data_IF_524510215552
#
_entry.id   IF_524510215552
#
_cell.length_a   1.000
_cell.length_b   1.000
_cell.length_c   1.000
_cell.angle_alpha   90.00
_cell.angle_beta   90.00
_cell.angle_gamma   90.00
#
_symmetry.space_group_name_H-M   'P 1'
#
loop_
_entity.id
_entity.type
_entity.pdbx_description
1 polymer ?
#
# COMPACT_ATOMS: atom_id res chain seq x y z
N UNK A 1 -92.70 54.16 -46.59
CA UNK A 1 -91.01 54.81 -46.24
C UNK A 1 -90.71 53.28 -46.83
N UNK A 2 -90.18 53.16 -48.17
CA UNK A 2 -89.18 52.19 -48.76
C UNK A 2 -88.18 51.44 -47.53
N UNK A 3 -88.07 50.23 -47.99
CA UNK A 3 -86.96 49.59 -47.81
C UNK A 3 -85.57 49.56 -48.66
N UNK A 4 -84.65 49.36 -48.61
CA UNK A 4 -84.12 47.71 -48.86
C UNK A 4 -83.21 47.24 -48.00
N UNK A 5 -83.10 45.98 -48.19
CA UNK A 5 -82.49 44.61 -47.40
C UNK A 5 -81.08 44.47 -47.76
N UNK A 6 -80.16 43.67 -46.69
CA UNK A 6 -79.31 43.08 -46.94
C UNK A 6 -77.92 43.06 -46.21
N UNK A 7 -77.67 43.09 -45.47
CA UNK A 7 -75.95 42.86 -45.37
C UNK A 7 -75.78 41.30 -44.59
N UNK A 8 -75.05 40.86 -46.11
CA UNK A 8 -74.40 39.35 -45.98
C UNK A 8 -72.77 39.04 -45.38
N UNK A 9 -72.87 38.52 -44.46
CA UNK A 9 -71.22 38.69 -44.13
C UNK A 9 -70.11 37.97 -44.79
N UNK A 10 -69.52 38.81 -45.28
CA UNK A 10 -67.99 38.87 -46.14
C UNK A 10 -67.20 37.56 -44.94
N UNK A 11 -67.24 35.93 -45.37
CA UNK A 11 -66.05 35.44 -44.40
C UNK A 11 -64.66 35.73 -44.65
N UNK A 12 -63.98 35.76 -43.40
CA UNK A 12 -62.78 36.70 -43.84
C UNK A 12 -61.61 35.91 -44.99
N UNK A 13 -60.67 36.13 -46.06
CA UNK A 13 -59.81 35.75 -46.53
C UNK A 13 -59.37 34.14 -45.82
N UNK A 14 -59.12 33.19 -46.55
CA UNK A 14 -58.68 32.20 -45.91
C UNK A 14 -57.00 33.08 -46.49
N UNK A 15 -55.99 33.10 -45.15
CA UNK A 15 -54.91 32.95 -45.25
C UNK A 15 -54.36 31.39 -45.38
N UNK A 16 -53.60 31.40 -46.32
CA UNK A 16 -52.63 29.93 -46.40
C UNK A 16 -52.17 29.28 -45.34
N UNK A 17 -51.90 28.35 -45.48
CA UNK A 17 -51.16 27.68 -43.86
C UNK A 17 -49.77 28.33 -43.78
N UNK A 18 -49.92 29.08 -42.93
CA UNK A 18 -48.40 29.63 -42.36
C UNK A 18 -48.30 28.37 -41.79
N UNK A 19 -46.91 28.21 -42.65
CA UNK A 19 -46.25 26.76 -42.57
C UNK A 19 -45.32 27.29 -41.13
N UNK A 20 -45.73 27.61 -39.69
CA UNK A 20 -44.73 27.25 -38.70
C UNK A 20 -43.87 26.57 -38.71
N UNK A 21 -42.22 26.90 -39.00
CA UNK A 21 -41.34 25.88 -39.26
C UNK A 21 -41.55 25.55 -37.42
N UNK A 22 -41.16 24.49 -36.74
CA UNK A 22 -40.95 24.36 -35.75
C UNK A 22 -39.95 24.51 -34.95
N UNK A 23 -39.52 25.34 -34.36
CA UNK A 23 -37.77 25.62 -34.00
C UNK A 23 -38.02 25.39 -32.51
N UNK A 24 -39.10 24.64 -32.28
CA UNK A 24 -39.03 23.79 -31.06
C UNK A 24 -38.10 22.25 -30.89
N UNK A 25 -38.13 21.91 -32.18
CA UNK A 25 -37.30 20.34 -32.02
C UNK A 25 -35.77 20.51 -31.41
N UNK A 26 -35.20 21.20 -32.09
CA UNK A 26 -33.63 21.28 -31.50
C UNK A 26 -33.22 21.54 -29.74
N UNK A 27 -34.42 23.08 -29.59
CA UNK A 27 -34.11 23.53 -28.25
C UNK A 27 -34.67 21.64 -27.16
N UNK A 28 -35.23 20.61 -27.25
CA UNK A 28 -35.94 19.74 -26.85
C UNK A 28 -34.33 18.67 -26.71
N UNK A 29 -33.89 18.48 -27.73
CA UNK A 29 -32.95 17.92 -28.36
C UNK A 29 -31.99 18.48 -27.39
N UNK A 30 -31.04 20.16 -27.13
CA UNK A 30 -30.18 20.16 -26.79
C UNK A 30 -30.68 19.85 -24.82
N UNK A 31 -32.00 20.74 -24.71
CA UNK A 31 -32.38 20.28 -23.05
C UNK A 31 -32.40 18.86 -22.60
N UNK A 32 -32.56 18.00 -23.39
CA UNK A 32 -32.47 16.48 -22.84
C UNK A 32 -30.98 16.04 -22.89
N UNK A 33 -30.75 16.40 -23.72
CA UNK A 33 -28.88 16.21 -23.39
C UNK A 33 -28.44 17.03 -21.95
N UNK A 34 -28.69 17.90 -21.70
CA UNK A 34 -28.16 18.18 -20.61
C UNK A 34 -28.89 17.85 -19.61
N UNK A 35 -29.79 17.74 -19.89
CA UNK A 35 -30.49 16.50 -18.65
C UNK A 35 -29.95 15.17 -18.26
N UNK A 36 -29.80 14.49 -19.33
CA UNK A 36 -29.58 13.32 -19.01
C UNK A 36 -28.04 13.24 -19.18
N UNK A 37 -27.10 14.04 -18.94
CA UNK A 37 -25.36 14.86 -18.86
C UNK A 37 -25.37 15.13 -17.23
N UNK A 38 -26.99 15.47 -16.92
CA UNK A 38 -26.86 16.32 -15.51
C UNK A 38 -27.21 14.76 -14.76
N UNK A 39 -28.16 13.94 -14.86
CA UNK A 39 -28.85 13.03 -14.31
C UNK A 39 -27.43 11.49 -14.25
N UNK A 40 -26.51 11.67 -15.48
CA UNK A 40 -25.60 10.76 -15.07
C UNK A 40 -24.26 11.21 -14.70
N UNK A 41 -24.00 12.49 -14.20
CA UNK A 41 -23.24 13.00 -13.58
C UNK A 41 -23.83 12.87 -12.02
N UNK A 42 -24.95 12.79 -11.86
CA UNK A 42 -25.75 12.79 -10.63
C UNK A 42 -25.24 11.07 -10.12
N UNK A 43 -25.59 10.39 -10.90
CA UNK A 43 -25.83 9.20 -10.37
C UNK A 43 -24.41 8.67 -10.40
N UNK A 44 -23.58 8.82 -11.18
CA UNK A 44 -21.79 8.92 -10.77
C UNK A 44 -21.57 9.19 -9.47
N UNK A 45 -21.92 10.58 -9.21
CA UNK A 45 -21.45 11.13 -8.41
C UNK A 45 -22.01 10.46 -6.89
N UNK A 46 -23.07 9.67 -6.87
CA UNK A 46 -23.77 9.06 -5.83
C UNK A 46 -23.20 7.70 -5.62
N UNK A 47 -22.56 6.80 -6.88
CA UNK A 47 -22.01 5.42 -6.83
C UNK A 47 -20.65 5.99 -6.10
N UNK A 48 -19.56 6.77 -6.39
CA UNK A 48 -18.42 7.21 -6.27
C UNK A 48 -18.30 7.49 -5.05
N UNK A 49 -19.22 8.35 -4.00
CA UNK A 49 -19.61 8.76 -2.31
C UNK A 49 -19.55 7.24 -2.10
N UNK A 50 -20.74 6.52 -2.29
CA UNK A 50 -20.66 4.82 -1.69
C UNK A 50 -19.41 4.11 -2.06
N UNK A 51 -18.61 3.74 -3.07
CA UNK A 51 -17.74 3.13 -2.97
C UNK A 51 -16.67 3.91 -2.29
N UNK A 52 -16.06 5.30 -2.31
CA UNK A 52 -15.20 6.21 -1.25
C UNK A 52 -15.52 5.79 -0.10
N UNK A 53 -16.62 5.79 0.18
CA UNK A 53 -17.05 5.21 1.99
C UNK A 53 -16.59 4.16 2.21
N UNK A 54 -17.77 2.68 1.46
CA UNK A 54 -17.36 1.17 1.56
C UNK A 54 -15.94 0.90 1.45
N UNK A 55 -15.01 1.39 0.93
CA UNK A 55 -13.70 1.37 0.55
C UNK A 55 -12.62 2.25 1.79
N UNK A 56 -13.45 3.16 2.15
CA UNK A 56 -12.52 4.19 3.62
C UNK A 56 -12.86 3.63 4.80
N UNK A 57 -14.47 2.58 4.64
CA UNK A 57 -14.74 1.78 6.07
C UNK A 57 -13.32 0.48 5.98
N UNK A 58 -13.26 -0.26 5.33
CA UNK A 58 -12.45 -1.25 4.86
C UNK A 58 -11.06 -0.79 5.03
N UNK A 59 -10.66 0.26 4.54
CA UNK A 59 -9.07 1.16 4.88
C UNK A 59 -9.23 1.23 6.30
N UNK A 60 -10.15 1.94 6.67
CA UNK A 60 -10.06 3.00 8.23
C UNK A 60 -9.66 1.31 9.52
N UNK A 61 -9.93 0.26 9.55
CA UNK A 61 -9.19 -0.81 10.08
C UNK A 61 -7.83 -0.69 10.16
N UNK A 62 -7.53 -1.38 8.35
CA UNK A 62 -6.33 -1.79 8.62
C UNK A 62 -5.49 -0.16 8.71
N UNK A 63 -5.93 0.64 8.28
CA UNK A 63 -5.60 1.94 8.27
C UNK A 63 -4.76 2.60 9.72
N UNK A 64 -5.69 2.40 11.05
CA UNK A 64 -5.69 2.37 12.49
C UNK A 64 -4.15 1.50 12.33
N UNK A 65 -4.05 -0.12 12.21
CA UNK A 65 -3.04 -0.71 12.46
C UNK A 65 -1.66 0.16 11.65
N UNK A 66 -1.69 0.07 10.21
CA UNK A 66 -0.45 0.37 9.60
C UNK A 66 -0.25 1.98 10.72
N UNK A 67 -1.18 2.67 11.07
CA UNK A 67 -0.94 3.96 11.72
C UNK A 67 -0.13 3.89 13.01
N UNK A 68 -0.73 3.38 13.79
CA UNK A 68 0.03 2.92 15.22
C UNK A 68 1.17 2.16 14.64
N UNK A 69 1.34 0.81 13.96
CA UNK A 69 2.70 0.32 14.06
C UNK A 69 3.83 1.25 12.60
N UNK A 70 3.45 2.58 12.20
CA UNK A 70 4.19 3.26 11.14
C UNK A 70 4.67 4.08 12.38
N UNK A 71 4.05 4.63 13.40
CA UNK A 71 4.41 5.72 14.39
C UNK A 71 5.61 4.79 15.34
N UNK A 72 5.88 3.67 15.34
CA UNK A 72 6.35 2.76 16.46
C UNK A 72 7.69 3.07 15.48
N UNK A 73 7.41 2.99 13.81
CA UNK A 73 8.26 2.63 12.91
C UNK A 73 9.20 3.99 13.10
N UNK A 74 8.72 4.82 13.13
CA UNK A 74 9.40 6.22 12.93
C UNK A 74 9.95 6.61 14.60
N UNK A 75 9.49 5.30 15.03
CA UNK A 75 10.63 6.07 16.76
C UNK A 75 11.59 5.06 17.11
N UNK A 76 12.14 4.31 16.22
CA UNK A 76 13.15 3.01 15.60
C UNK A 76 14.42 3.68 16.16
N UNK A 77 14.68 4.63 15.66
CA UNK A 77 15.89 5.29 16.26
C UNK A 77 16.11 6.57 16.60
N UNK A 78 17.25 6.91 16.80
CA UNK A 78 17.24 8.39 17.74
C UNK A 78 17.12 9.61 16.44
N UNK A 79 16.41 11.06 16.62
CA UNK A 79 16.27 11.29 18.26
C UNK A 79 15.02 10.58 19.44
N UNK A 80 14.17 10.44 18.91
CA UNK A 80 12.92 10.03 19.41
C UNK A 80 12.75 8.64 19.51
N UNK A 81 13.90 7.59 19.93
CA UNK A 81 13.75 6.27 20.01
C UNK A 81 13.04 5.77 21.05
N UNK A 82 11.70 4.97 20.75
CA UNK A 82 11.04 4.18 21.46
C UNK A 82 12.00 2.88 21.86
N UNK A 83 12.08 2.41 22.76
CA UNK A 83 12.96 1.03 23.10
C UNK A 83 11.96 0.02 22.82
N UNK A 84 12.19 -0.95 21.88
CA UNK A 84 11.50 -1.93 21.48
C UNK A 84 11.89 -3.06 22.55
N UNK A 85 12.70 -2.69 23.92
CA UNK A 85 12.96 -4.34 24.54
C UNK A 85 13.77 -4.50 24.06
N UNK A 86 15.05 -5.59 24.72
CA UNK A 86 16.17 -6.58 24.19
C UNK A 86 15.90 -7.88 23.74
N UNK A 87 16.02 -7.60 22.65
CA UNK A 87 15.90 -9.16 21.95
C UNK A 87 16.48 -9.86 22.83
N UNK A 88 15.60 -11.56 22.76
CA UNK A 88 15.62 -12.14 23.37
C UNK A 88 16.94 -13.37 22.77
N UNK A 89 17.91 -13.49 23.01
CA UNK A 89 19.16 -14.18 22.14
C UNK A 89 19.27 -15.30 22.97
N UNK A 90 19.49 -16.55 22.43
CA UNK A 90 19.66 -18.16 22.69
C UNK A 90 21.02 -18.12 21.75
N UNK A 91 21.87 -19.01 22.37
CA UNK A 91 22.94 -19.08 21.81
C UNK A 91 22.96 -20.62 21.97
N UNK A 92 23.04 -21.76 21.02
CA UNK A 92 23.09 -23.25 21.40
C UNK A 92 24.22 -23.57 20.26
N UNK A 93 24.93 -24.34 20.38
CA UNK A 93 25.75 -25.50 19.55
C UNK A 93 25.38 -26.86 19.31
N UNK A 94 25.01 -27.13 18.10
CA UNK A 94 24.57 -28.33 17.73
C UNK A 94 25.43 -29.10 16.77
N UNK A 95 25.41 -30.24 17.11
CA UNK A 95 26.51 -31.41 16.68
C UNK A 95 26.39 -31.20 14.69
N UNK A 96 27.54 -31.46 14.40
CA UNK A 96 27.47 -31.75 13.12
C UNK A 96 27.06 -32.62 12.92
N UNK A 97 26.07 -32.88 11.46
CA UNK A 97 25.45 -33.93 11.03
C UNK A 97 26.64 -34.82 10.30
N UNK A 98 26.10 -35.97 10.75
CA UNK A 98 27.18 -37.77 9.99
C UNK A 98 27.40 -37.70 8.63
N UNK A 99 26.82 -36.91 7.73
CA UNK A 99 27.18 -36.57 6.37
C UNK A 99 28.07 -35.19 5.88
N UNK A 100 28.04 -34.23 7.04
CA UNK A 100 28.43 -33.20 6.74
C UNK A 100 27.66 -32.28 6.06
N UNK A 101 28.33 -31.17 5.78
CA UNK A 101 27.87 -30.23 4.46
C UNK A 101 28.21 -30.14 3.26
N UNK A 102 27.49 -30.36 1.65
CA UNK A 102 28.26 -29.76 0.85
C UNK A 102 28.71 -28.28 0.58
N UNK A 103 27.32 -27.78 0.85
CA UNK A 103 27.43 -26.57 0.76
C UNK A 103 26.59 -25.54 1.84
N UNK A 104 26.51 -24.01 1.85
CA UNK A 104 25.92 -23.30 2.84
C UNK A 104 24.54 -23.72 2.77
N UNK A 105 24.14 -24.04 1.98
CA UNK A 105 22.41 -23.68 1.37
C UNK A 105 22.34 -25.53 2.12
N UNK A 106 22.57 -25.97 2.04
CA UNK A 106 22.62 -27.62 2.60
C UNK A 106 22.67 -27.68 4.13
N UNK A 107 23.60 -27.29 4.84
CA UNK A 107 23.19 -26.55 5.86
C UNK A 107 22.27 -25.57 6.37
N UNK A 108 21.74 -24.73 5.41
CA UNK A 108 20.40 -24.24 5.55
C UNK A 108 19.27 -24.84 5.70
N UNK A 109 19.42 -25.53 4.89
CA UNK A 109 18.04 -26.83 4.74
C UNK A 109 17.84 -28.00 6.03
N UNK A 110 19.33 -28.35 6.45
CA UNK A 110 18.95 -29.13 7.52
C UNK A 110 19.04 -28.38 8.48
N UNK A 111 19.34 -27.35 8.73
CA UNK A 111 18.93 -26.57 10.05
C UNK A 111 17.69 -26.03 10.39
N UNK A 112 16.57 -26.25 9.26
CA UNK A 112 15.36 -26.00 9.33
C UNK A 112 14.54 -26.66 9.37
N UNK A 113 14.68 -27.97 9.20
CA UNK A 113 14.30 -29.72 9.36
C UNK A 113 14.43 -29.72 10.91
N UNK A 114 15.73 -29.41 11.15
CA UNK A 114 16.00 -29.85 12.47
C UNK A 114 15.30 -29.02 13.41
N UNK A 115 15.25 -27.45 13.37
CA UNK A 115 14.48 -26.74 14.01
C UNK A 115 13.35 -26.75 14.05
N UNK A 116 12.54 -27.55 13.17
CA UNK A 116 11.28 -27.15 12.24
C UNK A 116 10.76 -25.69 12.42
N UNK A 117 11.82 -25.14 11.34
CA UNK A 117 11.53 -23.46 11.24
C UNK A 117 10.78 -23.12 9.90
N UNK A 118 9.61 -22.52 10.22
CA UNK A 118 8.58 -22.09 9.46
C UNK A 118 9.01 -21.23 8.44
N UNK A 119 10.23 -20.57 8.98
CA UNK A 119 10.52 -19.72 8.05
C UNK A 119 11.25 -19.85 6.83
N UNK A 120 11.43 -18.53 5.90
CA UNK A 120 11.74 -18.87 4.43
C UNK A 120 13.89 -18.59 4.65
N UNK A 121 14.65 -19.54 3.95
CA UNK A 121 16.07 -19.49 3.93
C UNK A 121 16.05 -18.39 3.32
N UNK A 122 17.03 -17.52 3.95
CA UNK A 122 17.48 -16.28 3.73
C UNK A 122 18.95 -16.08 3.08
N UNK A 123 19.84 -15.19 3.08
CA UNK A 123 20.71 -14.91 2.36
C UNK A 123 21.82 -16.24 2.87
N UNK A 124 22.40 -17.01 2.21
CA UNK A 124 23.74 -18.05 2.69
C UNK A 124 25.20 -17.06 2.29
N UNK A 125 25.69 -16.96 2.97
CA UNK A 125 27.47 -16.64 2.29
C UNK A 125 28.44 -17.91 3.09
N UNK A 126 29.44 -17.49 2.15
CA UNK A 126 30.48 -18.60 2.26
C UNK A 126 31.69 -17.36 2.23
N UNK A 127 32.06 -17.42 3.72
CA UNK A 127 33.74 -16.80 3.22
C UNK A 127 34.88 -17.39 3.27
N UNK A 128 35.74 -17.25 2.20
CA UNK A 128 36.94 -18.14 1.59
C UNK A 128 37.34 -18.34 2.66
N UNK A 129 38.98 -18.99 2.98
CA UNK A 129 40.16 -19.41 3.82
C UNK A 129 40.46 -18.17 3.46
N UNK A 130 41.68 -17.72 4.61
CA UNK A 130 41.99 -16.51 3.96
C UNK A 130 43.33 -16.18 5.35
N UNK A 131 44.31 -15.41 5.17
CA UNK A 131 44.80 -14.74 6.21
C UNK A 131 44.91 -14.03 7.18
N UNK A 132 44.19 -13.99 8.24
CA UNK A 132 44.03 -13.03 9.42
C UNK A 132 45.18 -12.50 10.11
N UNK A 133 45.13 -11.23 10.10
CA UNK A 133 46.62 -10.84 11.34
C UNK A 133 46.33 -10.96 12.97
N UNK A 134 46.96 -11.12 13.54
CA UNK A 134 46.66 -10.97 15.14
C UNK A 134 47.97 -10.88 15.62
N UNK A 135 47.86 -9.73 15.91
CA UNK A 135 48.78 -8.69 16.33
C UNK A 135 50.78 -8.91 15.18
N UNK A 136 51.50 -9.83 15.73
CA UNK A 136 52.60 -9.59 15.01
C UNK A 136 52.67 -11.20 14.48
N UNK A 137 51.46 -12.05 14.76
CA UNK A 137 51.26 -13.38 13.59
C UNK A 137 50.39 -13.34 12.76
N UNK A 138 50.62 -14.03 12.11
CA UNK A 138 49.61 -14.58 10.96
C UNK A 138 49.10 -15.76 11.41
N UNK A 139 47.67 -16.10 10.81
CA UNK A 139 46.82 -17.31 11.05
C UNK A 139 46.32 -17.34 9.76
N UNK A 140 46.16 -18.94 9.26
CA UNK A 140 44.79 -18.86 7.99
C UNK A 140 43.54 -19.31 9.14
N UNK A 141 42.77 -18.41 8.56
CA UNK A 141 41.18 -18.88 9.06
C UNK A 141 40.70 -19.56 8.05
N UNK A 142 40.05 -20.67 8.61
CA UNK A 142 39.21 -21.85 7.66
C UNK A 142 37.50 -20.91 7.16
N UNK A 143 37.46 -21.58 6.27
CA UNK A 143 36.17 -20.99 5.30
C UNK A 143 35.36 -21.11 6.40
N UNK A 144 34.17 -20.07 6.10
CA UNK A 144 33.12 -19.48 7.17
C UNK A 144 31.88 -19.70 6.61
N UNK A 145 30.66 -20.70 7.07
CA UNK A 145 29.47 -20.64 6.15
C UNK A 145 28.58 -19.94 7.06
N UNK A 146 28.18 -19.24 6.69
CA UNK A 146 26.72 -18.40 7.39
C UNK A 146 25.42 -18.37 6.72
N UNK A 147 24.36 -19.06 7.26
CA UNK A 147 22.94 -19.27 7.30
C UNK A 147 22.26 -18.17 7.82
N UNK A 148 21.17 -17.45 7.47
CA UNK A 148 20.11 -17.04 7.98
C UNK A 148 18.64 -17.53 7.81
N UNK A 149 17.91 -17.54 8.77
CA UNK A 149 16.37 -18.37 8.35
C UNK A 149 15.87 -16.82 8.89
N UNK A 150 14.54 -16.50 8.09
CA UNK A 150 13.80 -15.54 9.01
C UNK A 150 12.17 -15.63 8.54
N UNK A 151 12.02 -15.59 10.21
CA UNK A 151 10.50 -16.08 10.46
C UNK A 151 9.60 -14.74 11.51
N UNK A 152 8.27 -15.13 11.41
CA UNK A 152 7.82 -14.13 12.28
C UNK A 152 7.99 -13.98 13.53
N UNK A 153 8.25 -14.96 14.30
CA UNK A 153 8.43 -14.48 15.36
C UNK A 153 10.02 -14.30 15.73
N UNK A 154 10.96 -14.46 14.79
CA UNK A 154 12.69 -14.25 15.24
C UNK A 154 13.06 -14.90 13.94
N UNK A 155 14.47 -14.50 13.93
CA UNK A 155 15.19 -15.34 12.90
C UNK A 155 16.50 -16.31 13.86
N UNK A 156 16.84 -17.05 12.99
CA UNK A 156 17.82 -17.90 12.84
C UNK A 156 18.97 -17.88 12.54
N UNK A 157 20.21 -17.72 12.87
CA UNK A 157 21.49 -17.67 12.36
C UNK A 157 21.72 -18.98 12.80
N UNK A 158 22.89 -19.54 11.63
CA UNK A 158 23.61 -20.54 11.78
C UNK A 158 25.16 -20.46 11.07
N UNK A 159 26.51 -20.44 11.93
CA UNK A 159 27.95 -20.18 11.30
C UNK A 159 28.37 -21.57 11.42
N UNK A 160 29.01 -21.81 10.72
CA UNK A 160 29.89 -23.28 11.07
C UNK A 160 31.54 -22.74 10.18
N UNK A 161 32.68 -23.45 10.92
CA UNK A 161 33.85 -23.48 10.35
C UNK A 161 33.82 -24.15 10.13
N UNK A 162 34.56 -24.51 8.92
CA UNK A 162 34.91 -25.88 8.32
C UNK A 162 36.23 -26.53 8.92
N UNK A 163 35.88 -27.68 9.23
CA UNK A 163 36.35 -28.56 10.25
C UNK A 163 35.64 -28.53 11.76
N UNK A 164 35.11 -27.34 11.92
CA UNK A 164 34.39 -27.87 13.05
C UNK A 164 33.33 -28.87 13.02
N UNK A 165 33.20 -30.01 14.41
CA UNK A 165 32.09 -30.92 14.82
C UNK A 165 31.38 -29.91 15.08
N UNK A 166 30.60 -29.01 15.13
CA UNK A 166 29.53 -28.08 15.75
C UNK A 166 29.03 -27.29 14.79
N UNK A 167 27.57 -26.94 14.61
CA UNK A 167 27.61 -25.57 13.79
C UNK A 167 26.82 -24.62 15.43
N UNK A 168 27.25 -23.23 15.12
CA UNK A 168 26.81 -22.30 15.83
C UNK A 168 25.24 -21.74 15.72
N UNK A 169 24.55 -21.65 16.49
CA UNK A 169 23.44 -21.14 16.12
C UNK A 169 22.84 -20.14 17.48
N UNK A 170 22.35 -19.16 16.62
CA UNK A 170 21.78 -18.12 17.21
C UNK A 170 20.17 -18.15 17.26
N UNK A 171 19.24 -18.17 17.68
CA UNK A 171 17.87 -17.92 17.49
C UNK A 171 18.01 -16.21 18.29
N UNK A 172 17.37 -15.26 17.87
CA UNK A 172 16.99 -13.96 18.20
C UNK A 172 15.56 -13.79 18.18
N UNK A 173 14.54 -13.97 18.88
CA UNK A 173 13.33 -13.85 19.01
C UNK A 173 12.99 -12.58 18.88
N UNK A 174 12.22 -12.14 18.23
CA UNK A 174 11.62 -10.88 18.21
C UNK A 174 10.56 -10.39 19.17
N UNK A 175 10.98 -8.98 19.75
CA UNK A 175 9.83 -8.24 20.70
C UNK A 175 8.26 -8.26 20.22
N UNK A 176 7.31 -7.80 20.86
CA UNK A 176 6.19 -7.70 20.93
C UNK A 176 6.02 -6.08 19.78
N UNK A 177 7.10 -4.95 20.09
CA UNK A 177 7.31 -3.97 19.35
C UNK A 177 8.12 -3.73 18.07
N UNK A 178 9.03 -5.13 17.82
CA UNK A 178 9.68 -5.71 17.01
C UNK A 178 8.58 -6.40 16.05
N UNK A 179 7.61 -6.89 16.29
CA UNK A 179 6.79 -8.11 15.45
C UNK A 179 5.65 -6.78 14.94
N UNK A 180 5.47 -5.93 15.50
CA UNK A 180 4.53 -4.70 15.49
C UNK A 180 5.52 -4.11 14.19
N UNK A 181 6.73 -3.71 13.97
CA UNK A 181 7.16 -2.81 12.95
C UNK A 181 7.66 -3.59 11.96
N UNK A 182 7.89 -5.16 12.22
CA UNK A 182 7.65 -6.15 10.98
C UNK A 182 6.36 -6.32 9.97
N UNK A 183 5.43 -6.47 10.99
CA UNK A 183 4.06 -6.38 10.35
C UNK A 183 3.35 -4.97 9.43
N UNK A 184 4.53 -3.59 9.77
CA UNK A 184 4.11 -2.72 8.82
C UNK A 184 5.11 -3.12 7.57
N UNK A 185 6.44 -3.52 8.32
CA UNK A 185 7.26 -3.57 6.50
C UNK A 185 6.59 -4.65 5.63
N UNK A 186 6.19 -5.46 6.06
CA UNK A 186 5.87 -6.79 5.86
C UNK A 186 7.21 -8.11 5.88
N UNK A 187 8.34 -7.76 6.79
CA UNK A 187 9.29 -8.77 6.75
C UNK A 187 8.66 -10.06 7.66
N UNK A 188 9.66 -11.33 7.09
CA UNK A 188 9.36 -12.47 7.18
C UNK A 188 7.79 -12.33 7.64
N UNK A 189 7.16 -12.08 6.45
CA UNK A 189 5.33 -12.67 6.93
C UNK A 189 4.81 -13.48 5.80
N UNK A 190 4.02 -14.15 5.38
CA UNK A 190 3.10 -14.99 4.04
C UNK A 190 3.09 -13.85 2.93
N UNK A 191 3.00 -14.70 2.11
CA UNK A 191 2.79 -14.27 0.78
C UNK A 191 0.91 -13.62 1.23
N UNK A 192 0.18 -14.26 2.09
CA UNK A 192 -1.18 -13.43 2.07
C UNK A 192 -1.15 -12.54 2.71
N UNK A 193 -0.45 -12.33 3.80
CA UNK A 193 -0.06 -11.12 4.45
C UNK A 193 0.68 -9.82 3.44
N UNK A 194 1.21 -9.90 2.38
CA UNK A 194 1.47 -9.00 1.31
C UNK A 194 0.57 -8.67 0.76
N UNK A 195 0.15 -9.41 0.38
CA UNK A 195 -1.00 -9.39 -0.70
C UNK A 195 -1.79 -8.08 -0.21
N UNK A 196 -2.49 -8.41 1.29
CA UNK A 196 -3.22 -8.05 1.98
C UNK A 196 -3.04 -6.35 1.91
N UNK A 197 -1.51 -6.58 2.20
CA UNK A 197 -1.20 -5.09 2.64
C UNK A 197 -0.87 -4.49 1.03
N UNK A 198 -1.19 -4.80 0.11
CA UNK A 198 -1.20 -4.30 -1.44
C UNK A 198 -2.51 -3.75 -1.69
N UNK A 199 -3.30 -4.80 -1.28
CA UNK A 199 -4.83 -3.90 -1.47
C UNK A 199 -4.93 -3.03 -0.54
N UNK A 200 -4.77 -2.87 0.88
CA UNK A 200 -4.40 -1.71 1.50
C UNK A 200 -3.98 -0.58 0.88
N UNK A 201 -2.27 -0.63 0.52
CA UNK A 201 -2.22 0.61 -0.62
C UNK A 201 -2.71 0.69 -1.57
N UNK A 202 -3.57 -0.49 -2.05
CA UNK A 202 -4.28 0.52 -3.35
C UNK A 202 -6.05 1.01 -2.98
N UNK A 203 -6.13 0.65 -1.85
CA UNK A 203 -7.24 1.54 -1.11
C UNK A 203 -7.06 2.90 -0.64
N UNK A 204 -5.90 3.21 -0.36
CA UNK A 204 -5.29 4.94 0.18
C UNK A 204 -5.13 5.33 -1.38
N UNK A 205 -4.67 5.05 -2.53
CA UNK A 205 -4.77 5.46 -3.62
C UNK A 205 -6.13 5.94 -4.46
N UNK A 206 -6.64 4.78 -3.93
CA UNK A 206 -8.13 5.05 -4.70
C UNK A 206 -8.95 6.08 -3.93
N UNK A 207 -9.10 6.11 -2.82
CA UNK A 207 -9.30 6.76 -1.65
C UNK A 207 -8.93 8.09 -1.90
N UNK A 208 -7.77 8.71 -2.00
CA UNK A 208 -6.95 9.74 -2.28
C UNK A 208 -7.92 10.26 -3.78
N UNK A 209 -7.77 9.73 -4.82
CA UNK A 209 -8.25 10.01 -6.09
C UNK A 209 -9.50 10.77 -5.92
N UNK A 210 -10.33 9.57 -5.33
CA UNK A 210 -12.00 9.85 -5.37
C UNK A 210 -12.48 10.80 -4.30
N UNK A 211 -11.46 10.69 -3.74
CA UNK A 211 -11.91 12.40 -2.39
C UNK A 211 -11.62 13.93 -3.51
N UNK A 212 -10.44 13.86 -3.85
CA UNK A 212 -10.12 14.97 -5.17
C UNK A 212 -11.30 14.92 -6.28
N UNK A 213 -11.53 13.83 -6.95
CA UNK A 213 -12.47 13.87 -7.32
C UNK A 213 -13.78 14.72 -7.00
N UNK A 214 -14.50 13.78 -6.13
CA UNK A 214 -15.24 14.34 -5.00
C UNK A 214 -15.75 15.81 -4.60
N UNK A 215 -14.32 16.01 -3.77
CA UNK A 215 -14.09 17.95 -3.61
C UNK A 215 -14.35 18.13 -5.04
N UNK A 216 -13.73 17.64 -5.99
CA UNK A 216 -13.56 19.37 -7.11
C UNK A 216 -14.76 18.97 -7.92
N UNK A 217 -15.39 18.31 -7.88
CA UNK A 217 -16.91 18.03 -8.58
C UNK A 217 -18.29 18.92 -7.75
N UNK A 218 -18.19 19.00 -6.43
CA UNK A 218 -18.77 19.14 -5.03
C UNK A 218 -18.44 20.73 -4.71
N UNK A 219 -17.38 21.20 -4.90
CA UNK A 219 -16.84 22.52 -4.77
C UNK A 219 -16.38 23.12 -6.29
N UNK A 220 -17.33 24.56 -5.84
CA UNK A 220 -17.32 25.57 -6.62
C UNK A 220 -16.05 26.15 -6.49
N UNK A 221 -15.20 26.22 -5.23
CA UNK A 221 -13.68 26.77 -5.24
C UNK A 221 -12.64 25.82 -5.20
N UNK A 222 -12.48 25.60 -6.49
CA UNK A 222 -11.00 24.32 -6.88
C UNK A 222 -9.54 24.98 -6.84
N UNK A 223 -9.49 26.22 -6.53
CA UNK A 223 -8.30 26.80 -6.36
C UNK A 223 -7.54 26.58 -4.29
N UNK A 224 -8.61 26.43 -3.73
CA UNK A 224 -8.62 26.51 -2.18
C UNK A 224 -8.03 25.03 -2.40
N UNK A 225 -8.25 23.62 -2.71
CA UNK A 225 -7.22 22.80 -2.87
C UNK A 225 -6.88 22.71 -4.07
N UNK A 226 -6.04 23.16 -4.81
CA UNK A 226 -4.87 23.54 -5.22
C UNK A 226 -4.17 24.38 -4.45
N UNK A 227 -4.39 25.26 -3.65
CA UNK A 227 -3.29 25.72 -2.66
C UNK A 227 -3.34 24.27 -0.92
N UNK A 228 -4.18 24.11 -0.90
CA UNK A 228 -3.76 23.04 0.18
C UNK A 228 -2.98 21.57 -0.34
N UNK A 229 -3.25 21.54 -1.31
CA UNK A 229 -1.88 20.35 -2.22
C UNK A 229 -0.67 20.87 -1.87
N UNK A 230 -0.57 22.02 -3.04
CA UNK A 230 0.94 22.35 -2.75
C UNK A 230 1.34 23.10 -1.72
N UNK A 231 0.40 23.71 -0.34
CA UNK A 231 1.24 23.89 0.75
C UNK A 231 1.77 23.14 1.57
N UNK A 232 0.99 21.37 1.35
CA UNK A 232 1.13 20.15 2.36
C UNK A 232 2.37 19.75 1.47
N UNK A 233 2.81 19.69 0.18
CA UNK A 233 3.78 19.17 -0.77
C UNK A 233 5.07 19.59 -0.45
N UNK A 234 4.79 21.32 0.01
CA UNK A 234 5.74 22.33 0.40
C UNK A 234 6.38 21.64 1.77
N UNK A 235 5.47 21.62 2.88
CA UNK A 235 5.55 21.27 4.00
C UNK A 235 6.08 19.99 4.12
N UNK A 236 5.79 19.01 3.57
CA UNK A 236 6.59 17.39 3.67
C UNK A 236 8.55 18.22 3.08
N UNK A 237 8.48 18.60 2.28
CA UNK A 237 9.87 18.68 1.92
C UNK A 237 10.56 19.07 2.85
N UNK A 238 10.21 20.69 2.65
CA UNK A 238 10.92 21.09 3.74
C UNK A 238 11.14 20.36 5.15
N UNK A 239 9.93 20.06 5.70
CA UNK A 239 10.67 19.44 6.95
C UNK A 239 10.93 17.55 6.85
N UNK A 240 10.95 17.33 6.25
CA UNK A 240 11.75 16.33 5.65
C UNK A 240 13.00 16.22 5.42
N UNK A 241 13.72 17.57 4.59
CA UNK A 241 15.05 17.77 4.19
C UNK A 241 15.58 18.41 5.59
N UNK A 242 14.90 18.97 6.31
CA UNK A 242 16.19 19.87 7.29
C UNK A 242 15.76 18.98 8.31
#
# INVERSE_FOLDING_TARGET
MNAPDTLNPQPPAASGPAHYRPHGRLIDDAEQFVRKNRSRRSTFLKWLRKVHGWIGLWGALLGLLFGVTGFLLNHRAPPLRISTGEPQVSQLQMPLPAEGFKTPRDMGAWLKRELKLDGNLGRTRREPSHAVGWGDKSTMQPEQWSVMVASPGGNVMAEYWVGNNFVSVKRTDNTFLAMMTNLHKGVGLSVGWILLIDTFAGSIVLLSLTGVLLWTELNKKRTAGAVIVAASLIAAIVCGLI
#
